data_IF_101213004738
#
_entry.id   IF_101213004738
#
_cell.length_a   1.000
_cell.length_b   1.000
_cell.length_c   1.000
_cell.angle_alpha   90.00
_cell.angle_beta   90.00
_cell.angle_gamma   90.00
#
_symmetry.space_group_name_H-M   'P 1'
#
loop_
_entity.id
_entity.type
_entity.pdbx_description
1 polymer ?
#
# COMPACT_ATOMS: atom_id res chain seq x y z
N UNK A 1 -18.61 -9.82 33.87
CA UNK A 1 -19.44 -9.16 33.10
C UNK A 1 -18.34 -8.60 32.12
N UNK A 2 -18.43 -9.01 30.68
CA UNK A 2 -18.01 -9.10 29.80
C UNK A 2 -18.68 -7.70 29.01
N UNK A 3 -17.85 -6.57 28.72
CA UNK A 3 -17.51 -5.39 27.91
C UNK A 3 -17.47 -5.82 26.92
N UNK A 4 -18.71 -6.07 25.81
CA UNK A 4 -18.68 -5.95 24.78
C UNK A 4 -18.64 -4.58 24.21
N UNK A 5 -17.26 -4.25 23.79
CA UNK A 5 -17.83 -2.75 23.10
C UNK A 5 -18.36 -3.26 22.14
N UNK A 6 -19.59 -2.30 21.98
CA UNK A 6 -20.25 -2.23 20.15
C UNK A 6 -19.37 -1.55 19.35
N UNK A 7 -18.62 -2.17 18.76
CA UNK A 7 -18.48 -2.07 17.58
C UNK A 7 -19.75 -1.37 16.43
N UNK A 8 -20.02 -0.18 16.64
CA UNK A 8 -20.12 0.74 15.70
C UNK A 8 -20.81 0.90 14.61
N UNK A 9 -21.00 -0.88 14.13
CA UNK A 9 -21.12 -1.13 12.61
C UNK A 9 -20.90 0.32 11.69
N UNK A 10 -20.17 0.43 10.32
CA UNK A 10 -20.36 0.99 9.60
C UNK A 10 -21.59 1.56 9.01
N UNK A 11 -22.67 0.29 8.37
CA UNK A 11 -23.75 0.46 7.82
C UNK A 11 -24.78 0.85 8.82
N UNK A 12 -24.41 1.35 10.11
CA UNK A 12 -25.47 2.16 10.66
C UNK A 12 -25.48 3.70 10.66
N UNK A 13 -24.55 4.22 9.87
CA UNK A 13 -24.05 5.47 9.70
C UNK A 13 -25.31 5.76 8.47
N UNK A 14 -26.43 6.52 8.76
CA UNK A 14 -27.34 6.72 7.13
C UNK A 14 -26.66 7.14 5.90
N UNK A 15 -25.75 7.96 5.79
CA UNK A 15 -25.67 8.24 4.63
C UNK A 15 -24.44 7.08 4.08
N UNK A 16 -23.96 6.21 4.50
CA UNK A 16 -23.35 4.75 4.36
C UNK A 16 -24.72 3.80 3.23
N UNK A 17 -25.44 3.94 4.23
CA UNK A 17 -26.87 3.29 4.08
C UNK A 17 -27.73 3.86 2.37
N UNK A 18 -27.36 5.13 2.99
CA UNK A 18 -28.44 5.68 1.19
C UNK A 18 -27.58 6.06 0.40
N UNK A 19 -26.04 5.88 -0.01
CA UNK A 19 -25.51 5.75 -0.52
C UNK A 19 -24.37 4.71 -0.87
N UNK A 20 -25.32 3.35 -0.95
CA UNK A 20 -24.18 2.01 -0.88
C UNK A 20 -22.92 1.99 -1.89
N UNK A 21 -23.38 2.29 -3.42
CA UNK A 21 -22.69 2.54 -4.06
C UNK A 21 -21.24 3.07 -4.23
N UNK A 22 -21.13 4.48 -3.21
CA UNK A 22 -20.14 5.52 -3.21
C UNK A 22 -19.19 4.96 -1.77
N UNK A 23 -19.69 3.67 -1.20
CA UNK A 23 -19.10 3.37 0.23
C UNK A 23 -18.51 1.47 -0.16
N UNK A 24 -18.35 0.90 -1.60
CA UNK A 24 -18.39 -0.55 -1.13
C UNK A 24 -17.13 -0.93 -0.19
N UNK A 25 -17.23 -2.12 -0.54
CA UNK A 25 -16.45 -2.77 0.47
C UNK A 25 -15.31 -3.07 0.68
N UNK A 26 -15.01 -3.68 -0.76
CA UNK A 26 -14.03 -3.50 -2.38
C UNK A 26 -14.05 -2.44 -3.06
N UNK A 27 -12.49 -2.38 -3.06
CA UNK A 27 -12.35 -0.94 -4.21
C UNK A 27 -12.57 -1.30 -5.71
N UNK A 28 -13.71 -0.26 -6.23
CA UNK A 28 -13.77 -0.60 -7.68
C UNK A 28 -13.13 -0.38 -8.85
N UNK A 29 -12.04 -1.00 -8.86
CA UNK A 29 -11.11 -1.58 -10.20
C UNK A 29 -10.47 0.25 -10.20
N UNK A 30 -9.81 0.04 -11.44
CA UNK A 30 -9.57 1.37 -12.31
C UNK A 30 -10.49 2.05 -12.64
N UNK A 31 -10.81 3.41 -12.37
CA UNK A 31 -11.80 4.28 -12.94
C UNK A 31 -11.77 4.03 -14.62
N UNK A 32 -12.81 4.14 -15.16
CA UNK A 32 -13.28 3.61 -16.60
C UNK A 32 -12.39 4.77 -17.42
N UNK A 33 -12.19 4.52 -18.78
CA UNK A 33 -11.30 5.55 -19.71
C UNK A 33 -11.85 6.67 -19.51
N UNK A 34 -11.33 7.70 -18.64
CA UNK A 34 -11.97 9.50 -18.79
C UNK A 34 -11.61 9.80 -20.11
N UNK A 35 -12.05 10.80 -21.02
CA UNK A 35 -11.64 11.65 -22.17
C UNK A 35 -10.82 12.21 -21.84
N UNK A 36 -10.65 12.87 -20.42
CA UNK A 36 -9.69 13.54 -20.15
C UNK A 36 -8.42 12.95 -19.51
N UNK A 37 -7.19 12.74 -19.69
CA UNK A 37 -5.90 12.49 -19.41
C UNK A 37 -5.51 13.39 -18.14
N UNK A 38 -5.11 13.33 -17.12
CA UNK A 38 -4.66 13.80 -15.77
C UNK A 38 -3.36 13.89 -16.49
N UNK A 39 -2.72 14.88 -16.98
CA UNK A 39 -1.01 15.27 -17.22
C UNK A 39 -0.87 15.90 -15.84
N UNK A 40 0.67 15.50 -15.76
CA UNK A 40 1.20 16.27 -14.22
C UNK A 40 2.31 17.33 -15.20
N UNK A 41 1.63 18.41 -15.29
CA UNK A 41 3.01 19.21 -15.84
C UNK A 41 4.66 19.85 -15.10
N UNK A 42 5.21 19.42 -15.25
CA UNK A 42 6.74 19.99 -14.82
C UNK A 42 7.02 21.53 -15.04
N UNK A 43 7.48 21.91 -14.07
CA UNK A 43 8.00 23.40 -14.61
C UNK A 43 9.25 23.16 -15.32
N UNK A 44 9.66 23.62 -16.23
CA UNK A 44 10.71 23.22 -17.11
C UNK A 44 12.44 23.43 -15.92
N UNK A 45 12.79 22.22 -15.64
CA UNK A 45 14.08 22.10 -14.31
C UNK A 45 13.57 21.77 -13.42
N UNK A 46 12.58 21.06 -13.11
CA UNK A 46 11.78 20.54 -12.06
C UNK A 46 12.74 19.49 -12.17
N UNK A 47 13.44 18.87 -10.95
CA UNK A 47 13.93 17.85 -10.88
C UNK A 47 12.99 16.51 -9.99
N UNK A 48 12.57 15.12 -10.69
CA UNK A 48 12.20 14.31 -9.26
C UNK A 48 12.74 14.44 -8.03
N UNK A 49 12.16 14.74 -6.80
CA UNK A 49 12.66 14.86 -5.84
C UNK A 49 13.17 13.20 -5.13
N UNK A 50 13.81 12.53 -4.83
CA UNK A 50 14.45 11.16 -4.99
C UNK A 50 14.78 11.31 -3.08
N UNK A 51 13.67 10.53 -2.41
CA UNK A 51 14.16 10.14 -1.05
C UNK A 51 14.26 8.46 -0.43
N UNK A 52 15.47 8.34 0.42
CA UNK A 52 15.35 6.95 0.68
C UNK A 52 13.91 6.86 1.64
N UNK A 53 13.34 5.05 1.25
CA UNK A 53 12.17 4.65 1.89
C UNK A 53 12.10 4.87 3.85
N UNK A 54 11.32 4.68 4.12
CA UNK A 54 11.60 5.04 5.96
C UNK A 54 11.48 3.34 6.30
N UNK A 55 12.26 3.65 7.19
CA UNK A 55 13.01 2.39 8.09
C UNK A 55 11.25 1.60 8.71
N UNK A 56 10.73 0.51 8.02
CA UNK A 56 9.61 0.38 9.08
C UNK A 56 10.02 -1.59 9.41
N UNK A 57 9.76 -1.88 10.74
CA UNK A 57 9.79 -2.85 11.01
C UNK A 57 9.34 -4.34 10.29
N UNK A 58 10.03 -5.19 10.72
CA UNK A 58 9.43 -6.69 9.94
C UNK A 58 8.08 -6.86 9.68
N UNK A 59 7.09 -6.36 10.76
CA UNK A 59 6.17 -6.72 10.47
C UNK A 59 5.05 -5.82 9.46
N UNK A 60 5.24 -4.66 9.76
CA UNK A 60 4.79 -3.44 8.90
C UNK A 60 5.39 -3.89 7.88
N UNK A 61 6.45 -4.14 7.45
CA UNK A 61 7.05 -4.19 6.00
C UNK A 61 6.43 -5.43 4.96
N UNK A 62 5.73 -6.77 6.42
CA UNK A 62 5.08 -7.86 5.61
C UNK A 62 3.91 -7.22 5.19
N UNK A 63 2.75 -6.58 5.91
CA UNK A 63 1.48 -5.81 5.79
C UNK A 63 1.65 -5.10 4.81
N UNK A 64 2.97 -4.02 4.37
CA UNK A 64 2.73 -2.61 3.14
C UNK A 64 3.10 -4.27 2.10
N UNK A 65 3.98 -5.40 2.33
CA UNK A 65 3.60 -5.76 0.74
C UNK A 65 2.46 -6.63 0.33
N UNK A 66 1.91 -7.38 1.70
CA UNK A 66 0.47 -7.74 1.36
C UNK A 66 -0.53 -6.80 0.33
N UNK A 67 -0.65 -5.57 1.12
CA UNK A 67 -1.43 -4.16 0.67
C UNK A 67 -0.53 -4.52 -0.90
N UNK A 68 0.15 -3.83 -1.21
CA UNK A 68 0.62 -3.31 -2.27
C UNK A 68 0.69 -4.77 -3.72
N UNK A 69 0.82 -5.72 -3.15
CA UNK A 69 0.45 -6.97 -3.75
C UNK A 69 -1.15 -7.06 -4.14
N UNK A 70 -2.13 -7.10 -3.49
CA UNK A 70 -3.30 -6.78 -3.09
C UNK A 70 -3.56 -5.73 -4.59
N UNK A 71 -3.36 -4.50 -4.16
CA UNK A 71 -3.15 -3.18 -5.17
C UNK A 71 -3.36 -3.57 -6.94
N UNK A 72 -1.82 -4.53 -6.97
CA UNK A 72 -1.45 -4.89 -7.99
C UNK A 72 -2.09 -5.66 -8.62
N UNK A 73 -2.64 -6.85 -8.02
CA UNK A 73 -3.88 -7.60 -8.64
C UNK A 73 -4.70 -7.59 -8.86
N UNK A 74 -5.40 -6.47 -8.43
CA UNK A 74 -6.60 -5.68 -8.84
C UNK A 74 -6.18 -4.35 -9.75
N UNK A 75 -4.81 -4.53 -10.40
CA UNK A 75 -4.38 -4.08 -11.74
C UNK A 75 -4.59 -1.83 -11.02
N UNK A 76 -4.57 -1.64 -10.18
CA UNK A 76 -4.41 -0.40 -9.34
C UNK A 76 -3.45 0.56 -9.48
N UNK A 77 -2.52 -0.36 -9.32
CA UNK A 77 -0.61 -0.36 -9.33
C UNK A 77 -0.07 -1.12 -10.44
N UNK A 78 0.88 -0.54 -11.18
CA UNK A 78 1.71 -1.31 -11.76
C UNK A 78 3.07 -0.72 -11.27
N UNK A 79 3.88 -1.47 -11.23
CA UNK A 79 5.86 -1.74 -11.13
C UNK A 79 6.58 -0.96 -12.38
N UNK A 80 6.82 0.27 -11.95
CA UNK A 80 7.22 1.13 -13.02
C UNK A 80 8.83 0.86 -13.03
N UNK A 81 9.66 1.09 -14.38
CA UNK A 81 10.98 0.71 -14.21
C UNK A 81 11.34 2.17 -13.82
N UNK A 82 11.66 2.30 -13.10
CA UNK A 82 12.69 3.80 -13.00
C UNK A 82 13.95 4.20 -13.70
N UNK A 83 14.50 4.73 -14.69
CA UNK A 83 15.70 5.35 -15.31
C UNK A 83 16.47 5.64 -14.74
N UNK A 84 16.60 6.37 -13.85
CA UNK A 84 17.62 6.82 -12.68
C UNK A 84 17.87 6.17 -11.74
N UNK A 85 19.37 6.36 -10.90
CA UNK A 85 20.31 5.68 -10.14
C UNK A 85 19.65 5.90 -8.35
N UNK A 86 18.18 5.34 -8.63
CA UNK A 86 17.87 5.21 -7.21
C UNK A 86 17.37 3.56 -7.15
N UNK A 87 18.56 2.73 -6.75
CA UNK A 87 18.21 1.55 -6.12
C UNK A 87 16.24 1.85 -5.16
N UNK A 88 15.65 1.40 -5.65
CA UNK A 88 14.34 1.26 -5.21
C UNK A 88 14.13 0.18 -4.37
N UNK A 89 15.36 -0.06 -3.47
CA UNK A 89 15.80 -1.17 -2.36
C UNK A 89 14.88 -1.60 -1.59
N UNK A 90 13.22 -1.81 -1.97
CA UNK A 90 12.47 -2.86 -1.02
C UNK A 90 13.36 -3.96 -0.37
N UNK A 91 13.99 -3.76 0.53
CA UNK A 91 14.66 -4.65 0.90
C UNK A 91 13.94 -5.83 2.02
N UNK A 92 13.45 -6.64 1.05
CA UNK A 92 12.95 -7.57 1.36
C UNK A 92 14.30 -8.38 1.87
N UNK A 93 14.13 -8.64 3.00
CA UNK A 93 15.13 -9.42 3.99
C UNK A 93 14.49 -10.86 3.74
N UNK A 94 15.66 -11.50 2.56
CA UNK A 94 15.21 -12.81 2.53
C UNK A 94 15.40 -13.96 4.01
N UNK A 95 14.32 -13.81 4.48
CA UNK A 95 14.62 -15.04 6.09
C UNK A 95 14.66 -16.23 4.76
N UNK A 96 16.08 -16.45 4.53
CA UNK A 96 16.12 -17.45 3.27
C UNK A 96 15.84 -19.17 5.44
N UNK A 97 15.21 -19.85 4.52
CA UNK A 97 14.97 -20.57 6.00
C UNK A 97 16.21 -21.32 5.72
N UNK A 98 17.42 -21.41 6.18
CA UNK A 98 18.60 -22.05 6.53
C UNK A 98 19.36 -21.53 7.56
N UNK A 99 19.38 -22.82 8.48
CA UNK A 99 20.26 -21.81 9.94
C UNK A 99 21.09 -20.47 10.31
N UNK A 100 20.72 -20.26 11.04
CA UNK A 100 21.46 -19.31 11.55
C UNK A 100 21.44 -19.62 13.10
N UNK A 101 21.97 -21.03 14.45
CA UNK A 101 21.44 -20.19 15.14
C UNK A 101 23.32 -19.27 15.88
N UNK A 102 22.55 -18.77 16.76
CA UNK A 102 23.38 -17.88 17.19
C UNK A 102 23.07 -17.56 18.75
N UNK A 103 23.52 -18.73 19.49
CA UNK A 103 23.71 -18.80 20.67
C UNK A 103 24.17 -17.52 21.60
N UNK A 104 22.89 -16.35 22.19
CA UNK A 104 23.99 -15.72 23.09
C UNK A 104 23.90 -16.32 23.67
N UNK A 105 25.32 -16.78 24.59
CA UNK A 105 25.99 -16.94 25.93
C UNK A 105 26.18 -15.22 26.88
N UNK A 106 25.41 -15.22 27.72
CA UNK A 106 25.61 -13.79 28.80
C UNK A 106 26.81 -13.94 29.30
#
# INVERSE_FOLDING_TARGET
AEGKSEKKRLENVPIIRDIPEVFPEDLPGLPPNRQVVFQIDLIPGAAPVAREPYRLAPPEMKELSEQLKQLSDKGLIRPVPYPGELRSCLSRRRTDHFGCASTIES
#
